data_IF_683129895245
#
_entry.id   IF_683129895245
#
_cell.length_a   1.000
_cell.length_b   1.000
_cell.length_c   1.000
_cell.angle_alpha   90.00
_cell.angle_beta   90.00
_cell.angle_gamma   90.00
#
_symmetry.space_group_name_H-M   'P 1'
#
loop_
_entity.id
_entity.type
_entity.pdbx_description
1 polymer ?
#
# COMPACT_ATOMS: atom_id res chain seq x y z
N UNK A 1 -18.00 4.58 4.69
CA UNK A 1 -16.88 3.70 4.50
C UNK A 1 -16.61 2.56 3.13
N UNK A 2 -18.17 1.63 3.35
CA UNK A 2 -18.09 0.74 2.65
C UNK A 2 -18.33 0.97 0.99
N UNK A 3 -19.10 1.96 0.90
CA UNK A 3 -19.45 3.14 -0.30
C UNK A 3 -18.27 3.57 -0.86
N UNK A 4 -17.21 3.85 -0.35
CA UNK A 4 -16.07 4.61 -0.99
C UNK A 4 -14.73 3.68 -0.84
N UNK A 5 -14.43 2.33 -0.46
CA UNK A 5 -13.58 1.86 -0.15
C UNK A 5 -14.19 0.55 -0.59
N UNK A 6 -14.84 -0.41 -1.17
CA UNK A 6 -15.92 -1.09 -1.55
C UNK A 6 -15.76 -1.15 -3.02
N UNK A 7 -14.58 -0.67 -3.90
CA UNK A 7 -14.65 -0.53 -5.23
C UNK A 7 -13.68 -1.14 -6.06
N UNK A 8 -13.44 -2.46 -5.67
CA UNK A 8 -12.65 -3.53 -6.48
C UNK A 8 -11.17 -2.93 -6.42
N UNK A 9 -10.63 -2.44 -5.57
CA UNK A 9 -8.97 -1.85 -5.84
C UNK A 9 -9.10 -1.98 -4.68
N UNK A 10 -9.15 -1.27 -2.90
CA UNK A 10 -8.94 -1.40 -1.73
C UNK A 10 -9.51 -2.46 -1.19
N UNK A 11 -10.89 -2.94 -1.46
CA UNK A 11 -11.30 -4.36 -0.95
C UNK A 11 -10.80 -5.50 -1.29
N UNK A 12 -9.65 -5.82 -2.57
CA UNK A 12 -9.21 -6.85 -2.99
C UNK A 12 -8.08 -7.29 -2.25
N UNK A 13 -7.83 -6.70 -1.08
CA UNK A 13 -6.17 -7.05 0.28
C UNK A 13 -7.57 -7.39 1.42
N UNK A 14 -7.00 -9.37 1.64
CA UNK A 14 -8.09 -9.63 3.08
C UNK A 14 -6.91 -9.28 4.05
N UNK A 15 -7.44 -9.27 4.90
CA UNK A 15 -7.22 -9.11 6.10
C UNK A 15 -5.89 -9.86 7.34
N UNK A 16 -5.80 -11.19 6.58
CA UNK A 16 -4.69 -11.77 6.45
C UNK A 16 -3.60 -11.79 6.08
N UNK A 17 -3.42 -10.54 4.82
CA UNK A 17 -2.41 -9.64 4.69
C UNK A 17 -1.39 -8.83 5.39
N UNK A 18 -2.27 -8.48 6.89
CA UNK A 18 -1.96 -7.97 7.98
C UNK A 18 -0.41 -8.74 8.39
N UNK A 19 0.01 -7.74 8.33
CA UNK A 19 1.65 -8.47 9.23
C UNK A 19 1.22 -9.06 10.00
N UNK A 20 2.12 -9.76 11.11
CA UNK A 20 1.85 -10.26 12.61
C UNK A 20 2.49 -9.31 13.50
N UNK A 21 1.62 -8.73 14.31
CA UNK A 21 2.09 -7.75 15.54
C UNK A 21 1.38 -6.65 15.05
N UNK A 22 0.76 -6.04 14.05
CA UNK A 22 -0.21 -5.12 13.92
C UNK A 22 -0.81 -5.08 14.36
N UNK A 23 -1.83 -3.73 14.86
CA UNK A 23 -3.19 -3.71 15.26
C UNK A 23 -3.96 -2.66 14.60
N UNK A 24 -4.92 -3.81 13.75
CA UNK A 24 -5.70 -2.27 12.61
C UNK A 24 -7.31 -2.93 12.80
N UNK A 25 -7.61 -2.07 13.34
CA UNK A 25 -8.59 -1.96 14.58
C UNK A 25 -10.03 -1.80 13.01
N UNK A 26 -9.69 -0.83 12.32
CA UNK A 26 -10.67 -0.70 11.09
C UNK A 26 -10.53 -1.60 10.41
N UNK A 27 -9.12 -2.45 9.78
CA UNK A 27 -9.27 -3.27 8.87
C UNK A 27 -10.19 -4.78 9.36
N UNK A 28 -10.33 -4.92 10.89
CA UNK A 28 -10.69 -5.80 11.55
C UNK A 28 -12.05 -5.29 11.21
N UNK A 29 -12.79 -4.39 11.49
CA UNK A 29 -14.28 -3.63 11.42
C UNK A 29 -15.19 -3.82 9.79
N UNK A 30 -14.03 -3.66 8.98
CA UNK A 30 -13.97 -3.22 7.66
C UNK A 30 -14.14 -4.57 6.64
N UNK A 31 -13.14 -5.77 7.42
CA UNK A 31 -13.51 -6.80 7.04
C UNK A 31 -12.24 -7.50 5.52
N UNK A 32 -11.47 -6.61 5.58
CA UNK A 32 -9.90 -5.91 4.37
C UNK A 32 -9.32 -5.31 4.74
N UNK A 33 -7.83 -5.51 3.88
CA UNK A 33 -6.79 -4.59 4.96
C UNK A 33 -6.96 -3.16 3.98
N UNK A 34 -7.72 -2.26 4.62
CA UNK A 34 -7.76 -1.05 4.14
C UNK A 34 -6.58 -0.33 3.93
N UNK A 35 -5.63 -0.37 4.36
CA UNK A 35 -4.61 0.51 4.71
C UNK A 35 -3.57 0.04 3.49
N UNK A 36 -3.57 -1.36 3.41
CA UNK A 36 -2.79 -1.55 1.94
C UNK A 36 -3.40 -1.55 0.78
N UNK A 37 -4.71 -1.62 0.64
CA UNK A 37 -5.52 -1.03 -0.28
C UNK A 37 -5.75 0.33 -1.29
N UNK A 38 -5.88 1.68 0.45
CA UNK A 38 -5.41 2.64 -0.08
C UNK A 38 -4.32 3.21 -1.12
N UNK A 39 -3.07 2.87 -0.27
CA UNK A 39 -1.82 2.69 -0.30
C UNK A 39 -1.20 2.05 -1.70
N UNK A 40 -1.75 1.26 -2.46
CA UNK A 40 -1.25 0.53 -3.56
C UNK A 40 -2.49 1.19 -5.01
N UNK A 41 -3.93 1.57 -4.15
CA UNK A 41 -5.01 2.82 -5.39
C UNK A 41 -3.95 4.02 -5.38
N UNK A 42 -3.75 4.83 -4.45
CA UNK A 42 -3.17 5.83 -4.29
C UNK A 42 -1.75 5.87 -5.33
N UNK A 43 -0.57 4.54 -4.85
CA UNK A 43 0.75 3.80 -5.34
C UNK A 43 0.51 4.44 -7.13
N UNK A 44 -0.90 3.72 -7.52
CA UNK A 44 -1.10 3.67 -9.38
C UNK A 44 -1.04 5.08 -9.72
N UNK A 45 -1.30 6.02 -9.07
CA UNK A 45 -1.21 7.23 -9.88
C UNK A 45 0.04 8.14 -10.11
N UNK A 46 1.12 7.32 -9.36
CA UNK A 46 2.58 8.01 -9.08
C UNK A 46 3.41 6.42 -10.11
N UNK A 47 3.14 5.49 -10.12
CA UNK A 47 3.83 4.33 -10.71
C UNK A 47 3.87 5.20 -11.94
N UNK A 48 5.11 4.96 -12.98
CA UNK A 48 5.57 5.08 -14.55
C UNK A 48 5.01 6.56 -14.58
N UNK A 49 4.84 7.33 -13.44
CA UNK A 49 5.35 9.10 -13.75
C UNK A 49 6.18 9.91 -12.91
N UNK A 50 7.16 9.14 -12.65
CA UNK A 50 8.23 9.38 -11.88
C UNK A 50 8.06 9.71 -10.31
N UNK A 51 6.91 9.16 -9.47
CA UNK A 51 6.41 9.30 -8.65
C UNK A 51 6.05 7.66 -8.00
N UNK A 52 7.28 6.51 -8.58
CA UNK A 52 6.93 5.85 -8.27
C UNK A 52 7.35 5.53 -6.86
N UNK A 53 6.19 4.60 -6.35
CA UNK A 53 6.35 3.66 -4.57
C UNK A 53 6.15 2.67 -4.82
N UNK A 54 7.10 2.14 -4.09
CA UNK A 54 7.19 0.29 -3.87
C UNK A 54 5.72 -0.14 -3.29
N UNK A 55 6.11 -1.67 -3.65
CA UNK A 55 4.99 -2.27 -3.36
C UNK A 55 5.07 -2.12 -1.25
N UNK A 56 3.77 -1.69 -0.90
CA UNK A 56 2.90 -1.41 0.00
C UNK A 56 3.79 -2.66 1.47
N UNK A 57 3.81 -3.95 1.01
CA UNK A 57 4.68 -4.57 2.44
C UNK A 57 6.22 -4.73 2.01
N UNK A 58 6.99 -3.62 1.01
CA UNK A 58 8.45 -3.63 0.79
C UNK A 58 8.51 -2.91 2.19
N UNK A 59 7.90 -1.79 1.92
CA UNK A 59 8.06 -0.64 3.67
C UNK A 59 7.74 -1.10 4.45
N UNK A 60 7.04 -2.50 5.28
CA UNK A 60 7.19 -2.88 6.21
C UNK A 60 8.61 -3.36 6.72
N UNK A 61 9.48 -3.89 6.10
CA UNK A 61 10.60 -4.73 5.84
C UNK A 61 11.64 -3.85 5.52
N UNK A 62 11.67 -2.80 5.32
CA UNK A 62 12.56 -1.76 5.06
C UNK A 62 12.55 -0.77 6.18
N UNK A 63 13.29 -0.20 6.15
CA UNK A 63 13.38 1.04 7.21
C UNK A 63 13.31 2.33 6.27
N UNK A 64 12.10 2.21 5.40
CA UNK A 64 11.69 3.48 4.90
C UNK A 64 12.50 3.13 3.36
N UNK A 65 11.99 4.25 2.26
CA UNK A 65 12.99 3.80 0.44
C UNK A 65 12.41 5.70 0.60
N UNK A 66 12.91 6.03 -0.54
CA UNK A 66 13.17 7.26 -1.09
C UNK A 66 12.52 6.73 -2.85
N UNK A 67 11.35 7.47 -2.91
CA UNK A 67 11.08 7.63 -4.45
C UNK A 67 11.98 8.50 -5.27
N UNK A 68 11.75 8.08 -6.30
CA UNK A 68 11.31 7.01 -7.35
C UNK A 68 12.02 5.81 -6.79
N UNK A 69 11.14 4.81 -6.78
CA UNK A 69 11.51 3.17 -6.69
C UNK A 69 11.26 2.60 -7.62
N UNK A 70 11.56 1.91 -9.01
CA UNK A 70 12.23 1.34 -10.08
C UNK A 70 12.56 0.31 -9.80
N UNK A 71 12.00 -1.10 -10.14
CA UNK A 71 13.06 -2.10 -10.38
C UNK A 71 12.65 -2.62 -8.70
N UNK A 72 12.42 -2.10 -8.05
CA UNK A 72 12.74 -2.13 -6.07
C UNK A 72 13.87 -1.65 -5.52
N UNK A 73 14.77 -0.40 -6.38
CA UNK A 73 16.11 0.13 -6.31
C UNK A 73 15.55 1.48 -5.87
N UNK A 74 15.82 2.23 -4.99
CA UNK A 74 16.15 3.80 -5.36
C UNK A 74 16.46 4.54 -6.14
N UNK A 75 15.87 4.93 -7.04
CA UNK A 75 16.79 6.41 -8.08
C UNK A 75 16.86 7.19 -7.47
N UNK A 76 18.13 7.69 -7.63
CA UNK A 76 18.97 8.97 -7.06
C UNK A 76 18.50 9.94 -8.09
N UNK A 77 17.24 10.46 -8.29
CA UNK A 77 17.49 11.71 -8.98
C UNK A 77 16.56 12.57 -7.91
N UNK A 78 17.54 14.00 -8.30
CA UNK A 78 17.07 14.92 -7.61
C UNK A 78 16.81 16.10 -8.33
#
# INVERSE_FOLDING_TARGET
>A
FDVLYRNGQVDKFPVTDIEAGYLNDESRAFGFYVHKGLFEEYASFGRGHGHDLAPFDTYHRERGLRWPVVNGQETKWR
#
